data_IF_962080658779
#
_entry.id   IF_962080658779
#
_cell.length_a   1.000
_cell.length_b   1.000
_cell.length_c   1.000
_cell.angle_alpha   90.00
_cell.angle_beta   90.00
_cell.angle_gamma   90.00
#
_symmetry.space_group_name_H-M   'P 1'
#
loop_
_entity.id
_entity.type
_entity.pdbx_description
1 polymer ?
#
# COMPACT_ATOMS: atom_id res chain seq x y z
N UNK A 1 -1.16 -29.32 54.62
CA UNK A 1 -1.33 -28.29 54.22
C UNK A 1 -0.20 -28.32 52.71
N UNK A 2 0.61 -29.31 52.32
CA UNK A 2 1.34 -29.09 51.60
C UNK A 2 0.54 -30.25 49.96
N UNK A 3 0.22 -31.07 50.11
CA UNK A 3 -0.65 -32.23 49.14
C UNK A 3 -1.61 -31.52 48.21
N UNK A 4 -2.34 -29.92 48.33
CA UNK A 4 -3.15 -29.72 47.45
C UNK A 4 -2.41 -28.74 46.01
N UNK A 5 -1.21 -29.03 46.46
CA UNK A 5 -0.60 -27.90 45.37
C UNK A 5 0.00 -28.95 44.40
N UNK A 6 -0.15 -30.33 44.64
CA UNK A 6 0.33 -31.06 43.12
C UNK A 6 -0.72 -31.66 42.36
N UNK A 7 -1.98 -31.29 42.76
CA UNK A 7 -3.12 -31.99 42.16
C UNK A 7 -3.92 -30.68 40.93
N UNK A 8 -3.06 -29.96 40.45
CA UNK A 8 -3.28 -28.87 39.40
C UNK A 8 -2.82 -29.00 38.34
N UNK A 9 -3.25 -30.64 37.66
CA UNK A 9 -2.81 -31.56 36.57
C UNK A 9 -2.86 -30.04 35.41
N UNK A 10 -1.95 -29.70 34.77
CA UNK A 10 -2.00 -28.52 33.49
C UNK A 10 -2.50 -28.61 32.29
N UNK A 11 -3.68 -28.76 32.39
CA UNK A 11 -4.85 -29.09 32.00
C UNK A 11 -4.53 -28.62 30.39
N UNK A 12 -4.41 -29.79 29.52
CA UNK A 12 -3.90 -29.24 28.03
C UNK A 12 -5.18 -28.45 27.17
N UNK A 13 -6.57 -28.18 28.22
CA UNK A 13 -6.87 -27.31 28.02
C UNK A 13 -6.23 -25.59 28.26
N UNK A 14 -5.57 -25.58 29.18
CA UNK A 14 -4.71 -24.32 29.30
C UNK A 14 -3.60 -24.05 28.22
N UNK A 15 -3.02 -25.02 28.19
CA UNK A 15 -2.03 -24.98 27.16
C UNK A 15 -2.42 -24.14 25.82
N UNK A 16 -3.77 -25.09 25.19
CA UNK A 16 -4.39 -24.76 24.12
C UNK A 16 -4.92 -23.53 23.96
N UNK A 17 -5.67 -22.69 25.13
CA UNK A 17 -5.91 -21.18 25.28
C UNK A 17 -4.51 -20.29 25.09
N UNK A 18 -3.59 -20.17 25.71
CA UNK A 18 -2.82 -19.73 25.91
C UNK A 18 -1.99 -19.80 24.78
N UNK A 19 -1.36 -21.39 24.43
CA UNK A 19 -1.05 -20.88 22.76
C UNK A 19 -1.63 -20.33 21.48
N UNK A 20 -3.21 -20.63 21.41
CA UNK A 20 -4.08 -19.46 20.88
C UNK A 20 -4.20 -18.10 20.65
N UNK A 21 -4.44 -17.79 22.21
CA UNK A 21 -3.99 -16.44 22.83
C UNK A 21 -2.97 -15.66 22.67
N UNK A 22 -1.79 -16.26 22.38
CA UNK A 22 -0.15 -15.93 22.07
C UNK A 22 -0.10 -15.63 20.38
N UNK A 23 -0.40 -16.53 19.93
CA UNK A 23 -0.74 -16.96 18.28
C UNK A 23 -1.59 -15.10 17.74
N UNK A 24 -2.68 -15.11 18.14
CA UNK A 24 -3.48 -14.22 18.18
C UNK A 24 -3.21 -12.43 18.49
N UNK A 25 -1.93 -12.40 19.70
CA UNK A 25 -1.72 -11.29 19.87
C UNK A 25 -0.46 -11.23 18.92
N UNK A 26 0.37 -12.13 18.39
CA UNK A 26 1.47 -11.99 17.64
C UNK A 26 0.49 -11.64 15.99
N UNK A 27 -0.17 -12.77 15.53
CA UNK A 27 -1.32 -11.88 14.86
C UNK A 27 -1.21 -10.34 14.63
N UNK A 28 -2.03 -9.82 16.01
CA UNK A 28 -2.00 -8.48 15.72
C UNK A 28 -1.26 -7.41 15.66
N UNK A 29 -0.28 -8.27 16.14
CA UNK A 29 1.67 -7.11 16.44
C UNK A 29 1.55 -7.17 15.21
N UNK A 30 1.84 -8.56 14.17
CA UNK A 30 2.03 -8.64 12.91
C UNK A 30 1.76 -7.96 12.06
N UNK A 31 -0.11 -7.80 12.41
CA UNK A 31 -0.82 -7.02 11.30
C UNK A 31 -0.43 -6.02 11.57
N UNK A 32 -0.48 -4.82 12.50
CA UNK A 32 -0.19 -3.48 12.90
C UNK A 32 0.92 -3.56 12.21
N UNK A 33 2.47 -3.93 12.73
CA UNK A 33 3.56 -3.68 12.02
C UNK A 33 3.66 -3.29 9.99
N UNK A 34 2.61 -4.78 9.99
CA UNK A 34 2.80 -5.09 8.74
C UNK A 34 1.68 -3.36 7.89
N UNK A 35 0.90 -2.83 8.48
CA UNK A 35 0.14 -2.09 8.25
C UNK A 35 0.91 -0.42 8.35
N UNK A 36 1.71 -0.53 9.39
CA UNK A 36 2.56 0.56 9.12
C UNK A 36 3.55 0.81 8.45
N UNK A 37 4.29 -0.17 8.18
CA UNK A 37 5.55 -0.56 7.13
C UNK A 37 4.77 0.08 5.39
N UNK A 38 3.49 -0.69 5.31
CA UNK A 38 3.06 -0.20 4.13
C UNK A 38 2.87 1.00 3.96
N UNK A 39 2.07 1.60 4.99
CA UNK A 39 1.16 3.37 5.25
C UNK A 39 3.08 4.46 4.75
N UNK A 40 4.03 3.58 5.26
CA UNK A 40 5.32 4.04 5.37
C UNK A 40 5.78 4.37 3.75
N UNK A 41 5.81 3.13 3.16
CA UNK A 41 5.57 2.66 1.66
C UNK A 41 4.81 3.37 0.72
N UNK A 42 3.79 3.68 1.21
CA UNK A 42 2.39 4.42 0.35
C UNK A 42 3.07 5.74 0.21
N UNK A 43 3.19 6.67 1.31
CA UNK A 43 3.80 7.69 1.52
C UNK A 43 4.67 8.14 0.86
N UNK A 44 5.83 6.80 0.75
CA UNK A 44 7.15 7.44 0.18
C UNK A 44 6.88 7.26 -1.19
N UNK A 45 6.41 6.41 -1.78
CA UNK A 45 5.98 6.25 -3.66
C UNK A 45 4.68 7.69 -3.74
N UNK A 46 4.25 8.26 -2.85
CA UNK A 46 3.60 9.57 -3.17
C UNK A 46 4.53 10.10 -3.27
N UNK A 47 5.30 10.66 -2.95
CA UNK A 47 6.45 11.52 -2.49
C UNK A 47 7.23 11.85 -3.93
N UNK A 48 7.84 9.98 -3.78
CA UNK A 48 8.33 9.59 -5.49
C UNK A 48 7.54 10.42 -6.59
N UNK A 49 6.28 10.10 -6.44
CA UNK A 49 5.82 10.55 -7.67
C UNK A 49 5.07 11.92 -7.60
N UNK A 50 5.12 12.94 -6.80
CA UNK A 50 5.10 13.84 -7.01
C UNK A 50 6.61 14.90 -7.68
N UNK A 51 7.75 14.49 -7.30
CA UNK A 51 9.06 14.58 -7.10
C UNK A 51 9.40 14.07 -8.44
N UNK A 52 9.05 13.02 -9.49
CA UNK A 52 9.22 12.71 -10.80
C UNK A 52 8.10 13.91 -11.69
N UNK A 53 7.39 13.95 -10.32
CA UNK A 53 6.20 14.82 -11.48
C UNK A 53 6.77 16.02 -11.74
N UNK A 54 7.50 16.83 -11.25
CA UNK A 54 7.85 18.24 -11.32
C UNK A 54 8.57 18.88 -12.39
N UNK A 55 9.03 17.58 -13.11
CA UNK A 55 9.86 18.00 -14.17
C UNK A 55 9.62 17.91 -15.60
N UNK A 56 9.56 19.15 -15.95
CA UNK A 56 8.58 19.38 -17.17
C UNK A 56 9.13 18.09 -18.40
N UNK A 57 9.95 17.31 -18.52
CA UNK A 57 10.42 16.49 -19.24
C UNK A 57 10.25 15.45 -19.98
N UNK A 58 9.53 15.17 -21.13
CA UNK A 58 8.76 13.58 -21.67
C UNK A 58 9.55 12.39 -20.75
N UNK A 59 10.73 12.74 -20.80
CA UNK A 59 11.37 11.50 -20.22
C UNK A 59 10.54 11.31 -18.71
N UNK A 60 10.44 12.09 -18.09
CA UNK A 60 9.83 12.32 -16.38
C UNK A 60 8.37 12.03 -16.24
N UNK A 61 7.52 11.96 -17.09
CA UNK A 61 5.90 11.70 -17.23
C UNK A 61 5.92 10.20 -17.61
N UNK A 62 7.28 9.60 -18.47
CA UNK A 62 7.39 8.08 -18.28
C UNK A 62 8.20 7.37 -17.46
N UNK A 63 9.00 8.23 -16.46
CA UNK A 63 9.28 7.30 -15.29
C UNK A 63 8.42 7.49 -14.16
N UNK A 64 7.47 9.22 -14.38
CA UNK A 64 6.62 8.53 -13.08
C UNK A 64 5.79 8.07 -13.49
N UNK A 65 5.53 7.27 -14.38
CA UNK A 65 4.47 5.84 -14.79
C UNK A 65 4.78 4.98 -14.63
N UNK A 66 6.19 4.45 -15.10
CA UNK A 66 6.94 3.40 -14.81
C UNK A 66 7.00 3.40 -12.88
N UNK A 67 7.12 4.48 -12.67
CA UNK A 67 7.02 4.25 -10.92
C UNK A 67 6.18 4.11 -10.31
N UNK A 68 4.62 4.62 -10.57
CA UNK A 68 3.57 4.41 -10.15
C UNK A 68 3.33 2.72 -10.56
N UNK A 69 3.64 2.37 -11.80
CA UNK A 69 3.76 0.77 -11.71
C UNK A 69 4.60 -0.20 -11.20
N UNK A 70 5.66 0.33 -11.00
CA UNK A 70 6.26 -0.67 -10.29
C UNK A 70 5.96 -0.15 -8.87
N UNK A 71 5.76 0.45 -8.18
CA UNK A 71 5.53 0.68 -6.77
C UNK A 71 3.57 0.00 -6.26
N UNK A 72 3.07 0.62 -7.11
CA UNK A 72 1.78 -0.05 -6.97
C UNK A 72 1.71 -1.50 -7.06
N UNK A 73 2.70 -1.93 -8.13
CA UNK A 73 2.83 -3.61 -7.84
C UNK A 73 3.66 -3.82 -6.68
N UNK A 74 4.70 -3.50 -6.55
CA UNK A 74 5.56 -3.93 -5.11
C UNK A 74 4.56 -3.65 -4.01
N UNK A 75 3.92 -3.09 -3.44
CA UNK A 75 2.85 -2.66 -2.55
C UNK A 75 1.75 -3.23 -2.60
N UNK A 76 1.60 -3.75 -3.81
CA UNK A 76 0.54 -5.25 -4.33
C UNK A 76 0.77 -6.45 -3.65
N UNK A 77 1.81 -6.71 -4.14
CA UNK A 77 3.03 -7.98 -4.03
C UNK A 77 3.15 -8.13 -2.30
N UNK A 78 3.48 -7.15 -2.05
CA UNK A 78 3.96 -6.87 -0.12
C UNK A 78 2.84 -7.37 0.08
N UNK A 79 1.43 -6.61 0.39
CA UNK A 79 0.18 -6.98 1.09
C UNK A 79 -1.20 -7.05 -0.17
N UNK A 80 -0.94 -8.38 -0.22
CA UNK A 80 -2.13 -8.62 -1.17
C UNK A 80 -3.60 -8.40 -1.03
N UNK A 81 -3.92 -8.51 0.79
CA UNK A 81 -4.85 -7.56 1.18
C UNK A 81 -5.49 -6.05 0.64
N UNK A 82 -4.76 -5.59 0.57
CA UNK A 82 -4.84 -4.06 0.41
C UNK A 82 -4.72 -3.77 -1.18
N UNK A 83 -4.27 -4.20 -1.76
CA UNK A 83 -4.20 -4.25 -3.18
C UNK A 83 -4.90 -3.48 -4.39
N UNK A 84 -6.40 -3.42 -3.78
CA UNK A 84 -7.09 -2.26 -4.09
C UNK A 84 -7.05 -0.99 -3.51
N UNK A 85 -6.75 -0.60 -2.60
CA UNK A 85 -6.45 0.07 -1.93
C UNK A 85 -5.59 1.17 -2.11
N UNK A 86 -4.15 0.36 -2.32
CA UNK A 86 -2.87 0.38 -3.05
C UNK A 86 -2.94 1.08 -4.43
N UNK A 87 -3.65 0.28 -5.13
CA UNK A 87 -4.04 0.87 -6.79
C UNK A 87 -4.61 2.32 -6.94
N UNK A 88 -5.83 2.36 -5.81
CA UNK A 88 -6.70 3.80 -5.62
C UNK A 88 -5.67 5.24 -5.26
N UNK A 89 -5.10 4.70 -4.36
CA UNK A 89 -4.41 5.56 -3.28
C UNK A 89 -3.04 6.06 -4.24
N UNK A 90 -2.41 5.64 -4.68
CA UNK A 90 -1.16 5.88 -5.93
C UNK A 90 -1.81 6.18 -7.09
N UNK A 91 -2.84 5.62 -7.77
CA UNK A 91 -3.56 6.09 -9.13
C UNK A 91 -3.92 7.39 -8.39
N UNK A 92 -4.88 7.66 -7.33
CA UNK A 92 -5.20 9.11 -7.62
C UNK A 92 -4.11 10.43 -6.89
N UNK A 93 -2.92 9.53 -6.96
CA UNK A 93 -2.17 10.69 -6.05
C UNK A 93 -1.90 11.83 -6.97
N UNK A 94 -1.76 11.20 -7.93
CA UNK A 94 -1.28 12.56 -8.85
C UNK A 94 -1.99 13.70 -9.36
N UNK A 95 -3.51 13.25 -9.20
CA UNK A 95 -4.22 13.96 -9.55
C UNK A 95 -4.51 14.71 -8.43
N UNK A 96 -4.56 14.44 -7.07
CA UNK A 96 -4.36 15.13 -6.25
C UNK A 96 -3.53 16.41 -5.57
N UNK A 97 -2.64 15.84 -6.54
CA UNK A 97 -1.45 16.89 -6.17
C UNK A 97 -1.27 18.01 -7.06
N UNK A 98 -2.20 17.74 -8.20
CA UNK A 98 -2.13 18.88 -8.54
C UNK A 98 -3.37 19.60 -8.80
N UNK A 99 -4.51 18.76 -7.91
CA UNK A 99 -5.33 19.71 -7.44
C UNK A 99 -5.13 20.44 -6.26
N UNK A 100 -4.28 19.70 -5.67
CA UNK A 100 -3.90 20.77 -4.29
C UNK A 100 -2.69 21.87 -4.59
N UNK A 101 -2.23 21.71 -5.56
CA UNK A 101 -1.22 22.95 -6.62
C UNK A 101 -2.16 24.08 -6.93
N UNK A 102 -3.46 23.34 -7.77
CA UNK A 102 -4.28 24.23 -8.00
C UNK A 102 -4.73 24.98 -7.07
N UNK A 103 -5.49 24.87 -5.96
CA UNK A 103 -5.91 25.36 -4.72
C UNK A 103 -5.34 26.14 -4.22
N UNK A 104 -3.57 25.74 -3.75
CA UNK A 104 -3.05 26.22 -2.99
C UNK A 104 -1.92 27.53 -4.20
N UNK A 105 -2.58 27.82 -5.37
CA UNK A 105 -1.57 28.80 -6.37
C UNK A 105 -0.76 28.42 -6.69
N UNK A 106 0.14 27.36 -6.65
CA UNK A 106 1.27 27.07 -6.72
C UNK A 106 1.43 26.75 -8.68
N UNK A 107 2.28 27.06 -9.07
CA UNK A 107 2.41 27.06 -10.91
C UNK A 107 3.09 26.48 -11.08
N UNK A 108 2.69 24.84 -12.07
CA UNK A 108 3.18 23.98 -12.16
C UNK A 108 4.43 24.40 -13.23
N UNK A 109 5.75 23.41 -13.38
CA UNK A 109 6.68 24.08 -14.49
C UNK A 109 6.24 23.71 -15.85
N UNK A 110 5.28 23.06 -15.85
CA UNK A 110 4.32 22.79 -17.21
C UNK A 110 3.01 22.68 -17.35
N UNK A 111 2.56 23.05 -18.48
CA UNK A 111 1.08 23.59 -19.04
C UNK A 111 0.46 22.14 -19.21
N UNK A 112 -0.31 21.68 -17.87
CA UNK A 112 -1.48 20.49 -18.48
C UNK A 112 -2.18 20.98 -19.08
N UNK A 113 -2.60 19.90 -20.41
CA UNK A 113 -4.11 19.84 -21.58
C UNK A 113 -4.41 18.58 -20.90
N UNK A 114 -6.05 19.04 -20.75
CA UNK A 114 -6.48 20.59 -20.80
C UNK A 114 -6.29 20.71 -19.12
N UNK A 115 -6.50 22.49 -19.47
CA UNK A 115 -5.60 23.14 -17.94
C UNK A 115 -7.08 23.24 -16.82
N UNK A 116 -6.17 23.31 -15.09
CA UNK A 116 -6.95 23.89 -14.22
C UNK A 116 -7.62 21.83 -13.90
N UNK A 117 -8.52 22.58 -13.52
CA UNK A 117 -9.59 21.43 -12.59
C UNK A 117 -9.65 20.10 -13.72
N UNK A 118 -10.18 20.49 -14.79
CA UNK A 118 -10.23 19.62 -16.12
C UNK A 118 -9.22 18.42 -15.88
N UNK A 119 -7.95 19.56 -16.45
CA UNK A 119 -6.45 18.31 -16.20
C UNK A 119 -6.67 17.35 -14.66
N UNK A 120 -6.35 18.12 -13.50
CA UNK A 120 -6.61 17.12 -12.74
C UNK A 120 -6.96 16.32 -12.43
N UNK A 121 -8.71 16.66 -13.02
CA UNK A 121 -9.33 15.30 -12.76
C UNK A 121 -9.27 13.75 -13.82
N UNK A 122 -8.66 14.56 -15.11
CA UNK A 122 -8.26 13.95 -16.13
C UNK A 122 -7.26 12.38 -15.60
N UNK A 123 -6.29 13.03 -14.82
CA UNK A 123 -5.42 12.35 -14.05
C UNK A 123 -6.18 11.33 -13.35
N UNK A 124 -7.30 11.55 -12.92
CA UNK A 124 -7.77 10.26 -12.47
C UNK A 124 -7.60 8.79 -13.07
N UNK A 125 -7.36 8.51 -14.22
CA UNK A 125 -7.34 7.60 -15.48
C UNK A 125 -6.48 7.27 -14.89
N UNK A 126 -4.98 7.47 -14.18
CA UNK A 126 -4.09 6.19 -13.66
C UNK A 126 -4.47 5.93 -12.44
N UNK A 127 -5.77 5.74 -12.35
CA UNK A 127 -5.84 4.48 -11.02
C UNK A 127 -6.23 3.59 -11.59
N UNK A 128 -6.88 2.97 -12.60
CA UNK A 128 -6.69 1.98 -13.77
C UNK A 128 -5.50 1.22 -13.80
N UNK A 129 -4.59 1.83 -14.43
CA UNK A 129 -2.88 1.09 -14.73
C UNK A 129 -2.51 0.81 -13.14
N UNK A 130 -2.66 1.40 -12.34
CA UNK A 130 -2.11 1.23 -10.51
C UNK A 130 -2.87 0.28 -9.97
N UNK A 131 -4.00 0.12 -10.21
CA UNK A 131 -4.87 -0.73 -9.89
C UNK A 131 -4.86 -2.52 -10.50
N UNK A 132 -4.52 -2.21 -11.87
CA UNK A 132 -3.66 -3.47 -12.24
C UNK A 132 -3.03 -3.60 -12.14
N UNK A 133 -1.71 -2.71 -12.05
CA UNK A 133 -0.07 -3.15 -11.16
C UNK A 133 -0.29 -3.66 -9.87
N UNK A 134 -0.82 -3.35 -8.88
CA UNK A 134 -1.23 -3.20 -7.67
C UNK A 134 -2.00 -5.07 -7.44
N UNK A 135 -3.09 -4.89 -8.48
CA UNK A 135 -3.73 -6.67 -8.45
C UNK A 135 -2.64 -7.84 -9.44
N UNK A 136 -2.21 -7.09 -10.09
CA UNK A 136 -0.99 -8.28 -10.33
C UNK A 136 -0.02 -8.45 -9.56
N UNK A 137 0.94 -7.66 -8.90
CA UNK A 137 1.45 -8.04 -7.52
C UNK A 137 0.71 -8.67 -6.95
N UNK A 138 -0.01 -8.21 -6.30
CA UNK A 138 -0.64 -9.25 -5.11
C UNK A 138 -1.53 -10.57 -5.36
N UNK A 139 -1.33 -10.76 -6.66
CA UNK A 139 -2.26 -12.50 -7.11
C UNK A 139 -1.00 -13.06 -7.76
N UNK A 140 0.46 -12.71 -7.74
CA UNK A 140 2.09 -12.72 -8.40
C UNK A 140 1.93 -13.80 -6.39
N UNK A 141 2.09 -12.91 -5.49
CA UNK A 141 2.08 -13.19 -4.26
C UNK A 141 1.26 -14.23 -3.92
N UNK A 142 0.03 -14.43 -4.19
CA UNK A 142 -0.59 -15.43 -3.48
C UNK A 142 -0.71 -16.70 -4.40
N UNK A 143 -0.06 -16.67 -5.88
CA UNK A 143 0.69 -18.11 -6.18
C UNK A 143 1.80 -18.25 -5.55
N UNK A 144 2.68 -17.45 -5.66
CA UNK A 144 3.73 -17.85 -5.03
C UNK A 144 3.90 -18.65 -3.26
N UNK A 145 2.81 -18.29 -2.48
CA UNK A 145 2.84 -18.99 -1.27
C UNK A 145 2.17 -19.70 -1.53
N UNK A 146 1.22 -20.01 -2.87
CA UNK A 146 0.46 -21.89 -2.91
C UNK A 146 1.26 -22.96 -3.27
N UNK A 147 2.33 -22.50 -3.97
CA UNK A 147 3.54 -23.49 -4.61
C UNK A 147 4.52 -24.00 -3.55
N UNK A 148 4.62 -23.46 -2.49
CA UNK A 148 5.78 -23.33 -1.64
C UNK A 148 4.86 -24.15 -0.14
N UNK A 149 3.54 -24.41 -0.04
CA UNK A 149 2.97 -24.79 0.69
C UNK A 149 2.26 -26.42 -0.13
#
# INVERSE_FOLDING_TARGET
>A
MVAELDAVQPSGELMSWTVGSLGTVLGLRAWRWSTVIWLFFVAASIALLGFLDWSPSDIANQATMLALLLTAGCLGFALPGGRLATGLILGSAVALLHLSYLLLGVSLPYQPEPSGVPGAISLFVLVLPATVAAAVGGTVRRRASRRGA
#
